data_IF_477245375139
#
_entry.id   IF_477245375139
#
_cell.length_a   1.000
_cell.length_b   1.000
_cell.length_c   1.000
_cell.angle_alpha   90.00
_cell.angle_beta   90.00
_cell.angle_gamma   90.00
#
_symmetry.space_group_name_H-M   'P 1'
#
loop_
_entity.id
_entity.type
_entity.pdbx_description
1 polymer ?
#
# COMPACT_ATOMS: atom_id res chain seq x y z
N UNK A 1 -14.74 21.42 10.16
CA UNK A 1 -15.05 20.41 8.95
C UNK A 1 -14.32 19.28 8.87
N UNK A 2 -14.90 18.25 8.30
CA UNK A 2 -14.18 16.67 8.59
C UNK A 2 -13.71 16.68 7.49
N UNK A 3 -12.55 16.31 7.34
CA UNK A 3 -11.59 16.34 5.67
C UNK A 3 -11.80 14.91 5.49
N UNK A 4 -12.45 14.64 4.45
CA UNK A 4 -12.18 13.31 3.31
C UNK A 4 -11.58 13.15 2.38
N UNK A 5 -10.68 14.52 1.91
CA UNK A 5 -10.06 14.00 0.85
C UNK A 5 -8.42 13.44 1.49
N UNK A 6 -7.87 12.52 0.93
CA UNK A 6 -6.79 11.95 0.70
C UNK A 6 -5.42 13.51 0.34
N UNK A 7 -5.63 13.74 -0.66
CA UNK A 7 -4.98 15.01 -0.75
C UNK A 7 -5.09 16.47 0.35
N UNK A 8 -6.47 16.40 0.72
CA UNK A 8 -6.46 17.86 1.55
C UNK A 8 -5.32 17.30 3.04
N UNK A 9 -6.22 15.97 3.52
CA UNK A 9 -5.01 15.90 4.52
C UNK A 9 -3.72 15.45 4.89
N UNK A 10 -3.07 15.08 3.77
CA UNK A 10 -1.65 15.38 3.22
C UNK A 10 -1.22 16.81 3.03
N UNK A 11 -1.93 17.45 2.34
CA UNK A 11 -1.96 19.22 2.74
C UNK A 11 -1.36 19.57 4.27
N UNK A 12 -2.43 19.08 5.00
CA UNK A 12 -2.59 19.73 6.18
C UNK A 12 -1.36 18.93 7.11
N UNK A 13 -0.94 17.49 6.99
CA UNK A 13 -0.10 17.03 7.56
C UNK A 13 1.52 17.50 7.03
N UNK A 14 1.56 18.10 6.09
CA UNK A 14 2.76 18.25 5.28
C UNK A 14 2.96 20.15 6.36
N UNK A 15 1.72 20.72 6.52
CA UNK A 15 1.27 22.24 6.97
C UNK A 15 1.93 21.64 8.31
N UNK A 16 1.13 20.81 8.91
CA UNK A 16 1.88 20.89 10.51
C UNK A 16 3.35 20.52 10.63
N UNK A 17 3.71 19.45 10.11
CA UNK A 17 5.33 19.03 9.97
C UNK A 17 6.17 20.45 9.93
N UNK A 18 5.90 21.29 8.45
CA UNK A 18 6.61 22.29 8.27
C UNK A 18 6.46 23.02 9.66
N UNK A 19 5.78 23.74 10.01
CA UNK A 19 5.33 24.41 11.37
C UNK A 19 6.32 23.98 12.59
N UNK A 20 6.54 22.44 12.87
CA UNK A 20 6.93 21.77 13.72
C UNK A 20 8.24 22.22 13.60
N UNK A 21 8.98 22.03 12.33
CA UNK A 21 10.10 22.01 11.77
C UNK A 21 11.10 23.53 11.78
N UNK A 22 10.07 24.31 11.40
CA UNK A 22 10.34 26.10 12.02
C UNK A 22 10.38 26.03 13.63
N UNK A 23 9.75 25.53 14.33
CA UNK A 23 9.87 25.63 16.09
C UNK A 23 11.34 25.31 16.35
N UNK A 24 11.82 23.89 15.70
CA UNK A 24 13.09 23.13 15.98
C UNK A 24 14.14 24.02 16.26
N UNK A 25 15.49 24.02 16.89
CA UNK A 25 16.96 24.46 16.42
C UNK A 25 16.90 23.81 15.75
N UNK A 26 18.11 24.49 14.60
CA UNK A 26 19.05 23.94 13.08
C UNK A 26 19.63 22.69 13.51
N UNK A 27 20.00 22.18 14.70
CA UNK A 27 21.04 21.37 15.45
C UNK A 27 20.40 19.89 15.87
N UNK A 28 18.95 19.90 15.47
CA UNK A 28 18.01 19.00 15.29
C UNK A 28 17.94 18.04 14.65
N UNK A 29 17.95 18.26 13.06
CA UNK A 29 17.94 17.61 12.25
C UNK A 29 19.37 16.65 11.78
N UNK A 30 19.63 15.19 12.47
CA UNK A 30 20.26 14.73 11.71
C UNK A 30 20.67 13.86 10.20
N UNK A 31 19.20 14.43 9.71
CA UNK A 31 18.82 14.53 7.90
C UNK A 31 18.30 15.59 7.26
N UNK A 32 18.26 15.71 6.10
CA UNK A 32 17.83 16.47 5.37
C UNK A 32 16.11 16.27 5.49
N UNK A 33 14.55 16.70 5.12
CA UNK A 33 13.88 16.23 5.06
C UNK A 33 13.24 15.82 3.51
N UNK A 34 14.40 15.25 2.85
CA UNK A 34 14.16 15.42 1.21
C UNK A 34 13.38 13.82 1.08
N UNK A 35 12.89 12.82 1.93
CA UNK A 35 11.37 12.21 1.53
C UNK A 35 10.62 13.45 0.56
N UNK A 36 10.61 13.40 -0.93
CA UNK A 36 9.65 13.86 -1.44
C UNK A 36 8.26 13.10 -1.47
N UNK A 37 7.75 13.34 -0.91
CA UNK A 37 6.53 13.33 -0.42
C UNK A 37 5.54 13.64 -1.87
N UNK A 38 4.58 12.98 -2.56
CA UNK A 38 3.58 13.46 -3.23
C UNK A 38 2.53 14.24 -2.93
N UNK A 39 2.83 15.72 -2.89
CA UNK A 39 1.46 16.64 -2.80
C UNK A 39 0.58 17.23 -3.79
N UNK A 40 0.81 16.26 -5.42
CA UNK A 40 -0.78 16.19 -5.77
C UNK A 40 -1.36 14.47 -6.00
N UNK A 41 -2.49 14.51 -6.18
CA UNK A 41 -3.05 13.72 -6.25
C UNK A 41 -2.65 13.21 -7.70
N UNK A 42 -2.05 12.14 -7.88
CA UNK A 42 -2.10 11.21 -9.25
C UNK A 42 -2.76 10.01 -9.15
N UNK A 43 -3.57 9.88 -10.34
CA UNK A 43 -4.47 8.79 -10.41
C UNK A 43 -3.26 7.69 -10.41
N UNK A 44 -3.87 5.95 -9.92
CA UNK A 44 -2.97 5.24 -10.14
C UNK A 44 -2.62 4.88 -11.40
N UNK A 45 -1.26 5.02 -11.52
CA UNK A 45 -0.77 4.94 -12.69
C UNK A 45 -0.81 3.60 -13.00
N UNK A 46 -1.34 3.33 -14.53
CA UNK A 46 -1.36 1.71 -14.99
C UNK A 46 -0.08 1.57 -15.87
N UNK A 47 0.94 0.79 -15.56
CA UNK A 47 1.96 0.34 -16.51
C UNK A 47 2.11 0.04 -17.59
N UNK A 48 2.33 0.75 -18.61
CA UNK A 48 2.83 0.55 -20.23
C UNK A 48 2.79 -1.33 -20.10
N UNK A 49 1.94 -1.68 -21.16
CA UNK A 49 1.95 -3.70 -21.53
C UNK A 49 3.83 -3.75 -21.79
N UNK A 50 4.11 -4.86 -20.94
CA UNK A 50 5.24 -5.32 -21.31
C UNK A 50 6.63 -4.25 -21.05
N UNK A 51 6.53 -3.45 -19.85
CA UNK A 51 7.60 -2.90 -19.37
C UNK A 51 7.78 -2.77 -17.75
N UNK A 52 8.93 -2.52 -17.39
CA UNK A 52 9.16 -2.75 -16.26
C UNK A 52 9.22 -4.40 -15.24
N UNK A 53 9.81 -4.23 -14.16
CA UNK A 53 9.62 -5.73 -13.09
C UNK A 53 8.43 -5.67 -12.39
N UNK A 54 7.89 -6.51 -11.69
CA UNK A 54 7.31 -6.70 -10.54
C UNK A 54 7.97 -7.23 -9.56
N UNK A 55 8.26 -6.84 -8.68
CA UNK A 55 9.06 -7.78 -7.39
C UNK A 55 8.13 -8.14 -6.48
N UNK A 56 8.14 -9.29 -6.13
CA UNK A 56 7.17 -10.15 -5.31
C UNK A 56 8.32 -10.59 -3.76
N UNK A 57 7.91 -9.91 -2.85
CA UNK A 57 8.22 -9.90 -1.51
C UNK A 57 7.61 -10.73 -0.57
N UNK A 58 7.89 -11.46 0.87
CA UNK A 58 8.16 -12.26 1.22
C UNK A 58 8.81 -11.56 2.97
N UNK A 59 7.66 -10.67 3.79
CA UNK A 59 8.70 -10.69 4.88
C UNK A 59 7.97 -11.30 6.30
N UNK A 60 9.08 -11.60 7.38
CA UNK A 60 8.55 -11.71 8.57
C UNK A 60 8.16 -10.69 9.26
N UNK A 61 7.41 -10.49 10.02
CA UNK A 61 7.21 -9.45 11.18
C UNK A 61 8.32 -9.17 11.72
N UNK A 62 8.35 -8.26 12.25
CA UNK A 62 9.96 -7.00 12.26
C UNK A 62 10.50 -8.11 13.87
N UNK A 63 9.30 -8.28 14.88
CA UNK A 63 9.51 -8.53 16.03
C UNK A 63 9.64 -10.41 16.55
N UNK A 64 9.92 -10.91 15.31
CA UNK A 64 10.49 -12.08 15.24
C UNK A 64 11.14 -13.24 15.12
N UNK A 65 12.09 -11.52 14.61
CA UNK A 65 13.50 -11.70 13.80
C UNK A 65 14.76 -11.82 15.15
N UNK A 66 14.38 -11.37 16.05
CA UNK A 66 14.69 -11.11 17.95
C UNK A 66 14.33 -12.66 18.64
N UNK A 67 13.47 -13.85 17.86
CA UNK A 67 13.44 -14.79 18.81
C UNK A 67 13.56 -15.68 17.87
N UNK A 68 14.60 -16.75 19.11
CA UNK A 68 15.24 -17.74 18.49
C UNK A 68 14.61 -19.17 17.71
N UNK A 69 15.02 -19.53 17.28
CA UNK A 69 14.37 -21.07 16.67
C UNK A 69 13.50 -22.17 17.27
N UNK A 70 14.07 -21.70 19.05
CA UNK A 70 12.96 -22.87 20.08
C UNK A 70 11.97 -21.85 20.01
N UNK A 71 12.22 -20.75 20.91
CA UNK A 71 10.83 -19.64 21.37
C UNK A 71 10.10 -19.81 19.56
N UNK A 72 10.29 -19.72 18.02
CA UNK A 72 9.08 -19.68 17.69
C UNK A 72 8.43 -21.08 17.52
N UNK A 73 9.18 -22.13 18.10
CA UNK A 73 8.01 -23.63 17.90
C UNK A 73 7.49 -23.41 18.81
N UNK A 74 7.45 -22.22 20.03
CA UNK A 74 6.11 -22.21 21.37
C UNK A 74 5.11 -21.20 20.84
N UNK A 75 5.43 -20.63 19.41
CA UNK A 75 4.19 -19.43 19.09
C UNK A 75 3.40 -19.90 18.42
N UNK A 76 2.17 -19.40 18.60
CA UNK A 76 0.91 -19.90 17.61
C UNK A 76 1.62 -19.58 15.91
N UNK A 77 0.98 -20.90 15.12
CA UNK A 77 0.78 -20.22 13.85
C UNK A 77 0.45 -19.16 12.94
N UNK A 78 -0.55 -18.24 13.59
CA UNK A 78 -1.09 -17.50 13.24
C UNK A 78 -0.02 -16.12 13.14
N UNK A 79 0.63 -16.22 14.52
CA UNK A 79 1.70 -15.03 14.89
C UNK A 79 3.22 -15.00 13.69
N UNK A 80 2.97 -16.50 13.67
CA UNK A 80 4.31 -16.53 12.16
C UNK A 80 3.86 -16.21 11.17
N UNK A 81 2.87 -15.81 10.74
CA UNK A 81 2.59 -15.19 9.11
C UNK A 81 2.87 -14.15 8.79
N UNK A 82 3.67 -14.64 7.52
CA UNK A 82 4.60 -13.38 6.72
C UNK A 82 3.68 -12.68 6.13
N UNK A 83 4.01 -11.49 5.97
CA UNK A 83 3.69 -10.24 5.11
C UNK A 83 4.06 -10.60 3.58
N UNK A 84 2.74 -10.43 2.40
CA UNK A 84 3.66 -9.90 1.30
C UNK A 84 3.26 -8.69 1.08
N UNK A 85 4.16 -8.49 0.03
CA UNK A 85 3.89 -7.02 -0.69
C UNK A 85 4.36 -7.49 -2.38
N UNK A 86 4.05 -6.72 -3.01
CA UNK A 86 4.54 -6.72 -4.27
C UNK A 86 4.89 -5.09 -5.19
N UNK A 87 5.89 -4.85 -5.46
CA UNK A 87 5.91 -3.57 -6.00
C UNK A 87 6.32 -3.43 -7.80
N UNK A 88 5.56 -2.63 -8.78
CA UNK A 88 6.67 -2.74 -9.72
C UNK A 88 6.78 -2.00 -9.84
N UNK A 89 8.09 -2.02 -10.67
CA UNK A 89 9.07 -0.66 -10.58
C UNK A 89 9.05 -0.42 -12.35
N UNK A 90 9.14 0.89 -12.73
CA UNK A 90 9.49 0.62 -14.20
C UNK A 90 10.53 0.68 -14.79
N UNK A 91 10.51 0.43 -16.11
CA UNK A 91 12.39 1.00 -16.78
C UNK A 91 12.70 2.24 -15.97
N UNK A 92 13.81 2.28 -15.80
CA UNK A 92 14.78 3.29 -15.66
C UNK A 92 15.11 3.77 -17.51
N UNK A 93 14.53 4.80 -17.46
CA UNK A 93 14.96 5.27 -19.27
C UNK A 93 16.12 6.10 -19.26
N UNK A 94 17.49 5.36 -19.53
CA UNK A 94 18.67 5.86 -19.64
C UNK A 94 18.92 6.95 -20.69
N UNK A 95 18.06 7.22 -21.37
CA UNK A 95 18.40 7.15 -23.21
C UNK A 95 16.84 8.82 -22.16
N UNK A 96 16.22 8.90 -21.93
CA UNK A 96 15.53 9.94 -21.40
C UNK A 96 16.81 11.21 -21.35
N UNK A 97 17.00 12.52 -22.08
CA UNK A 97 17.81 13.44 -22.39
C UNK A 97 17.06 14.69 -21.38
N UNK A 98 16.07 14.55 -21.21
CA UNK A 98 15.36 15.65 -20.30
C UNK A 98 16.05 15.93 -18.81
N UNK A 99 15.92 17.48 -18.84
CA UNK A 99 16.87 17.99 -17.78
C UNK A 99 16.40 17.63 -16.57
N UNK A 100 17.47 16.93 -15.78
CA UNK A 100 16.85 16.62 -14.39
C UNK A 100 17.77 17.65 -13.70
N UNK A 101 16.73 18.26 -12.57
CA UNK A 101 16.86 19.41 -11.67
C UNK A 101 18.27 19.17 -11.43
N UNK A 102 18.91 20.17 -10.76
CA UNK A 102 20.07 19.90 -10.34
C UNK A 102 19.74 19.22 -8.73
N UNK A 103 20.51 18.27 -8.39
CA UNK A 103 19.87 18.00 -6.54
C UNK A 103 18.74 16.50 -7.02
N UNK A 104 18.12 16.13 -8.21
CA UNK A 104 16.98 15.49 -8.10
C UNK A 104 17.88 14.12 -8.86
N UNK A 105 17.38 12.85 -8.11
CA UNK A 105 17.49 11.94 -8.34
C UNK A 105 16.27 11.35 -9.15
N UNK A 106 16.74 10.49 -10.69
CA UNK A 106 15.93 9.78 -11.26
C UNK A 106 15.37 8.76 -10.71
N UNK A 107 14.46 8.81 -10.08
CA UNK A 107 13.74 7.27 -9.68
C UNK A 107 12.79 6.46 -10.52
N UNK A 108 12.87 5.25 -11.08
CA UNK A 108 12.00 4.74 -11.70
C UNK A 108 10.55 4.69 -10.91
N UNK A 109 9.22 4.75 -11.97
CA UNK A 109 8.29 5.26 -11.78
C UNK A 109 7.53 3.75 -10.67
N UNK A 110 7.45 3.98 -9.45
CA UNK A 110 6.65 2.75 -8.75
C UNK A 110 5.62 3.00 -8.50
N UNK A 111 5.24 1.40 -8.74
CA UNK A 111 3.58 1.22 -8.10
C UNK A 111 3.53 0.10 -7.33
N UNK A 112 3.24 0.66 -6.03
CA UNK A 112 3.16 -0.53 -5.05
C UNK A 112 1.80 -1.45 -4.90
N UNK A 113 2.05 -2.63 -4.78
CA UNK A 113 0.70 -3.34 -4.13
C UNK A 113 -0.71 -2.67 -3.03
N UNK A 114 -1.25 -2.67 -3.28
CA UNK A 114 -2.34 -2.37 -2.29
C UNK A 114 -1.96 -2.76 -1.15
N UNK A 115 -1.56 -1.42 0.23
CA UNK A 115 -1.33 -1.87 1.86
C UNK A 115 -2.24 -2.89 2.38
N UNK A 116 -3.82 -2.92 1.92
CA UNK A 116 -4.65 -3.78 2.60
C UNK A 116 -4.59 -5.35 2.37
N UNK A 117 -4.04 -5.39 1.23
CA UNK A 117 -3.74 -6.97 0.46
C UNK A 117 -2.14 -7.62 1.20
N UNK A 118 -2.11 -8.15 2.10
CA UNK A 118 -1.03 -8.72 2.72
C UNK A 118 -0.86 -10.07 2.74
N UNK A 119 -1.94 -10.86 2.21
CA UNK A 119 -2.04 -11.99 2.06
C UNK A 119 -1.59 -12.73 0.90
N UNK A 120 -0.61 -13.87 0.75
CA UNK A 120 0.19 -14.31 -0.63
C UNK A 120 -0.93 -14.29 -1.88
N UNK A 121 -2.20 -14.86 -1.75
CA UNK A 121 -2.72 -15.53 -3.18
C UNK A 121 -2.95 -14.16 -3.47
N UNK A 122 -3.86 -12.93 -2.82
CA UNK A 122 -3.75 -12.06 -3.67
C UNK A 122 -2.95 -11.17 -4.27
N UNK A 123 -1.74 -11.10 -3.62
CA UNK A 123 -0.54 -10.16 -3.36
C UNK A 123 0.08 -10.81 -5.07
N UNK A 124 0.16 -11.95 -5.36
CA UNK A 124 0.35 -12.90 -6.40
C UNK A 124 -0.72 -12.19 -7.59
N UNK A 125 -1.73 -12.45 -7.54
CA UNK A 125 -2.78 -12.02 -8.42
C UNK A 125 -2.89 -10.61 -8.51
N UNK A 126 -2.32 -9.73 -7.75
CA UNK A 126 -2.13 -8.39 -8.36
C UNK A 126 -1.02 -8.39 -9.30
N UNK A 127 0.31 -8.98 -8.63
CA UNK A 127 0.93 -8.95 -9.56
C UNK A 127 1.39 -9.60 -10.88
N UNK A 128 0.02 -10.54 -10.85
CA UNK A 128 -0.01 -11.46 -12.69
C UNK A 128 -0.85 -10.52 -13.38
N UNK A 129 -1.56 -9.33 -12.66
CA UNK A 129 -2.22 -7.97 -13.42
C UNK A 129 -1.34 -7.14 -14.07
N UNK A 130 -0.55 -7.23 -13.48
CA UNK A 130 0.43 -5.74 -13.38
C UNK A 130 1.33 -6.16 -15.39
N UNK A 131 1.02 -5.38 -16.14
CA UNK A 131 1.72 -5.86 -17.51
C UNK A 131 3.04 -5.54 -18.01
N UNK A 132 3.95 -6.18 -16.91
CA UNK A 132 4.84 -5.92 -16.59
C UNK A 132 5.97 -7.33 -17.30
N UNK A 133 7.03 -6.95 -17.80
CA UNK A 133 8.07 -7.63 -18.30
C UNK A 133 8.68 -8.85 -18.10
N UNK A 134 8.64 -8.56 -16.68
CA UNK A 134 9.17 -9.78 -16.23
C UNK A 134 8.29 -9.83 -14.31
N UNK A 135 8.40 -10.71 -14.10
CA UNK A 135 7.92 -10.93 -12.38
C UNK A 135 9.17 -11.81 -11.79
N UNK A 136 9.77 -11.41 -10.44
CA UNK A 136 10.44 -11.42 -9.58
C UNK A 136 9.94 -12.03 -8.42
N UNK A 137 10.65 -12.51 -7.56
CA UNK A 137 10.40 -13.00 -6.19
C UNK A 137 11.95 -12.92 -5.51
N UNK A 138 12.09 -12.44 -4.65
CA UNK A 138 13.48 -11.88 -3.70
C UNK A 138 13.36 -12.80 -2.10
N UNK A 139 14.18 -13.61 -1.94
CA UNK A 139 13.93 -14.51 -0.59
C UNK A 139 14.80 -13.45 0.64
N UNK A 140 13.79 -13.26 1.63
CA UNK A 140 14.74 -13.40 2.87
C UNK A 140 15.45 -11.78 2.75
N UNK A 141 15.11 -11.28 2.10
CA UNK A 141 15.86 -9.60 1.96
C UNK A 141 17.06 -9.97 1.19
N UNK A 142 17.74 -11.07 0.43
CA UNK A 142 18.73 -11.01 -0.50
C UNK A 142 18.14 -10.16 -2.01
N UNK A 143 19.31 -10.33 -2.52
CA UNK A 143 19.85 -9.43 -4.03
C UNK A 143 18.89 -10.83 -5.09
N UNK A 144 18.61 -11.26 -4.61
CA UNK A 144 18.66 -12.72 -5.44
C UNK A 144 17.23 -12.58 -5.95
N UNK A 145 17.30 -12.53 -7.39
CA UNK A 145 15.69 -12.43 -8.34
C UNK A 145 15.54 -13.86 -8.07
N UNK A 146 14.62 -14.37 -7.93
CA UNK A 146 14.00 -15.84 -8.93
C UNK A 146 13.03 -15.81 -9.72
N UNK A 147 12.86 -16.03 -10.83
CA UNK A 147 11.89 -15.27 -12.09
C UNK A 147 10.22 -16.28 -11.82
N UNK A 148 8.89 -15.64 -12.34
CA UNK A 148 7.65 -16.39 -11.60
C UNK A 148 7.49 -16.51 -12.84
N UNK A 149 6.29 -17.39 -13.11
CA UNK A 149 5.41 -17.61 -14.24
C UNK A 149 3.85 -17.52 -13.58
N UNK A 150 3.20 -16.36 -13.57
CA UNK A 150 2.56 -15.60 -12.87
C UNK A 150 1.07 -15.32 -13.80
N UNK A 151 -0.02 -16.21 -13.95
CA UNK A 151 -1.39 -16.07 -14.97
C UNK A 151 -2.36 -15.54 -13.93
N UNK A 152 -2.88 -14.35 -14.31
CA UNK A 152 -3.97 -13.47 -13.48
C UNK A 152 -5.19 -14.29 -13.82
N UNK A 153 -6.13 -14.41 -12.77
CA UNK A 153 -7.21 -15.33 -13.02
C UNK A 153 -8.33 -13.70 -13.47
N UNK A 154 -8.26 -13.10 -13.05
CA UNK A 154 -8.69 -11.88 -13.33
C UNK A 154 -10.35 -11.93 -12.82
N UNK A 155 -10.92 -12.67 -11.95
CA UNK A 155 -12.03 -12.94 -11.64
C UNK A 155 -12.24 -11.87 -10.33
N UNK A 156 -13.73 -11.24 -9.95
CA UNK A 156 -14.46 -11.11 -8.71
C UNK A 156 -13.99 -11.92 -7.43
N UNK A 157 -13.96 -11.78 -6.27
CA UNK A 157 -14.07 -12.70 -4.99
C UNK A 157 -15.63 -12.65 -5.68
N UNK A 158 -15.75 -14.29 -4.56
CA UNK A 158 -17.12 -14.91 -4.62
C UNK A 158 -18.05 -13.92 -3.58
N UNK A 159 -19.35 -13.80 -4.03
CA UNK A 159 -20.39 -12.62 -3.03
C UNK A 159 -20.80 -13.57 -1.61
N UNK A 160 -20.67 -12.59 -0.57
CA UNK A 160 -20.51 -13.40 0.75
C UNK A 160 -19.08 -13.87 0.92
N UNK A 161 -18.39 -13.73 0.49
CA UNK A 161 -16.66 -14.39 1.30
C UNK A 161 -15.54 -13.23 0.65
N UNK A 162 -14.29 -13.28 1.82
CA UNK A 162 -13.71 -12.54 1.61
C UNK A 162 -13.66 -11.11 2.29
N UNK A 163 -12.40 -10.28 2.24
CA UNK A 163 -12.33 -9.35 3.26
C UNK A 163 -12.38 -8.19 2.44
N UNK A 164 -12.75 -6.91 3.00
CA UNK A 164 -13.16 -6.05 1.84
C UNK A 164 -11.89 -5.02 3.27
N UNK A 165 -10.94 -3.95 2.65
CA UNK A 165 -10.54 -3.29 3.49
C UNK A 165 -10.10 -1.84 2.47
N UNK A 166 -10.49 -0.90 3.60
CA UNK A 166 -10.09 0.57 2.88
C UNK A 166 -8.88 0.97 3.98
N UNK A 167 -7.40 1.67 3.04
CA UNK A 167 -6.68 2.36 3.81
C UNK A 167 -6.64 3.31 2.99
N UNK A 168 -5.70 4.36 3.87
CA UNK A 168 -5.31 5.96 3.13
C UNK A 168 -3.44 5.46 2.37
N UNK A 169 -3.47 5.37 1.41
CA UNK A 169 -1.66 4.97 0.74
C UNK A 169 -1.34 6.21 1.01
N UNK A 170 0.24 5.45 1.70
CA UNK A 170 1.28 5.88 2.45
C UNK A 170 2.50 6.75 1.71
N UNK A 171 2.41 6.49 0.51
CA UNK A 171 3.50 6.90 -0.76
C UNK A 171 2.14 7.91 -1.73
N UNK A 172 0.65 8.03 -1.89
CA UNK A 172 0.18 8.87 -3.06
C UNK A 172 -0.71 9.39 -1.75
N UNK A 173 -1.53 10.54 -2.21
CA UNK A 173 -2.94 11.29 -1.59
C UNK A 173 -3.91 10.33 -2.27
N UNK A 174 -4.22 9.02 -1.91
CA UNK A 174 -5.09 8.62 -2.50
C UNK A 174 -5.29 7.19 -1.39
N UNK A 175 -6.96 7.10 -1.24
CA UNK A 175 -7.79 5.91 -0.20
C UNK A 175 -7.74 4.78 -1.21
N UNK A 176 -7.56 3.52 -0.49
CA UNK A 176 -7.34 2.33 -1.47
C UNK A 176 -8.64 1.62 -0.92
N UNK A 177 -9.47 0.68 -1.20
CA UNK A 177 -9.72 -0.43 -1.01
C UNK A 177 -9.91 -1.08 -1.87
N UNK A 178 -9.76 -2.37 -1.13
CA UNK A 178 -9.59 -3.78 -1.73
C UNK A 178 -10.12 -5.28 -1.45
N UNK A 179 -11.00 -5.63 -2.15
CA UNK A 179 -11.54 -6.71 -1.53
C UNK A 179 -10.97 -8.10 -2.65
N UNK A 180 -10.54 -8.96 -1.31
CA UNK A 180 -10.01 -10.22 -1.80
C UNK A 180 -10.55 -11.11 -0.75
N UNK A 181 -10.80 -12.74 -1.30
CA UNK A 181 -11.11 -13.84 -1.01
C UNK A 181 -9.88 -15.00 -0.40
N UNK A 182 -9.95 -15.76 0.21
CA UNK A 182 -9.13 -16.94 0.29
C UNK A 182 -8.61 -17.42 -1.07
N UNK A 183 -8.71 -17.29 -1.72
CA UNK A 183 -8.43 -17.60 -3.00
C UNK A 183 -7.76 -16.87 -3.72
N UNK A 184 -8.15 -16.30 -5.09
CA UNK A 184 -7.17 -15.47 -5.85
C UNK A 184 -8.41 -14.77 -6.82
N UNK A 185 -9.35 -14.32 -5.84
CA UNK A 185 -10.37 -13.38 -6.13
C UNK A 185 -10.11 -11.88 -5.91
N UNK A 186 -10.05 -10.99 -6.58
CA UNK A 186 -9.12 -9.63 -6.23
C UNK A 186 -10.14 -8.62 -7.47
N UNK A 187 -10.69 -7.61 -6.59
CA UNK A 187 -11.35 -6.52 -6.98
C UNK A 187 -10.88 -4.84 -5.93
N UNK A 188 -10.97 -3.83 -6.58
CA UNK A 188 -9.98 -2.83 -6.41
C UNK A 188 -10.27 -1.34 -6.81
N UNK A 189 -10.04 -0.39 -6.14
CA UNK A 189 -10.63 0.71 -5.95
C UNK A 189 -10.12 1.79 -5.41
N UNK A 190 -9.83 2.78 -6.05
CA UNK A 190 -8.88 4.12 -5.30
C UNK A 190 -9.91 5.54 -5.99
N UNK A 191 -9.42 6.41 -4.89
CA UNK A 191 -10.19 7.57 -5.12
C UNK A 191 -9.23 8.45 -4.37
N UNK A 192 -9.53 9.92 -4.33
CA UNK A 192 -9.15 11.03 -3.28
C UNK A 192 -9.99 11.15 -2.04
N UNK A 193 -11.54 11.50 -2.88
CA UNK A 193 -12.52 11.44 -1.65
C UNK A 193 -13.04 9.88 -0.95
N UNK A 194 -12.63 9.68 0.39
CA UNK A 194 -12.87 8.96 1.08
C UNK A 194 -14.53 8.33 0.88
N UNK A 195 -15.83 9.35 0.84
CA UNK A 195 -16.70 8.73 0.29
C UNK A 195 -17.16 7.70 -0.54
N UNK A 196 -16.12 8.38 -1.97
CA UNK A 196 -16.51 7.49 -3.17
C UNK A 196 -16.46 5.62 -2.48
N UNK A 197 -14.87 6.12 -2.16
CA UNK A 197 -14.41 4.93 -1.81
C UNK A 197 -15.64 3.43 -1.17
N UNK A 198 -15.68 4.13 -0.14
CA UNK A 198 -17.22 4.02 0.35
C UNK A 198 -18.11 3.11 0.21
N UNK A 199 -18.25 4.11 -0.69
CA UNK A 199 -19.95 3.82 -1.80
C UNK A 199 -19.14 2.92 -2.30
N UNK A 200 -18.41 2.88 -3.31
CA UNK A 200 -17.52 1.31 -3.84
C UNK A 200 -18.11 0.38 -2.99
N UNK A 201 -17.40 0.33 -1.56
CA UNK A 201 -17.06 -1.15 -0.95
C UNK A 201 -18.63 -1.04 -0.44
N UNK A 202 -19.41 -0.35 -0.21
CA UNK A 202 -20.49 -0.58 0.16
C UNK A 202 -21.54 -1.42 -0.82
N UNK A 203 -21.56 -1.14 -1.94
CA UNK A 203 -21.72 -1.88 -3.31
C UNK A 203 -21.18 -3.41 -3.38
N UNK A 204 -20.20 -3.83 -2.62
CA UNK A 204 -18.86 -5.27 -2.63
C UNK A 204 -20.07 -6.08 -1.94
N UNK A 205 -20.36 -7.40 -2.42
CA UNK A 205 -20.67 -8.58 -1.46
C UNK A 205 -20.01 -9.13 -0.50
N UNK A 206 -18.89 -8.20 -0.17
CA UNK A 206 -17.75 -8.91 1.16
C UNK A 206 -18.45 -9.12 2.25
N UNK A 207 -18.05 -10.74 2.87
CA UNK A 207 -18.32 -10.51 4.38
C UNK A 207 -18.37 -9.85 5.46
N UNK A 208 -16.90 -9.32 5.06
CA UNK A 208 -15.90 -8.50 6.17
C UNK A 208 -15.96 -7.12 5.92
N UNK A 209 -16.19 -6.13 6.00
CA UNK A 209 -15.95 -4.61 5.38
C UNK A 209 -15.00 -3.89 6.80
N UNK A 210 -13.98 -3.60 6.48
CA UNK A 210 -12.49 -3.18 7.58
C UNK A 210 -11.97 -1.60 6.95
N UNK A 211 -11.91 -0.83 8.02
CA UNK A 211 -11.42 0.75 7.34
C UNK A 211 -10.07 0.78 8.70
N UNK A 212 -8.66 0.74 7.96
CA UNK A 212 -7.55 1.02 8.43
C UNK A 212 -6.94 2.70 8.85
N UNK A 213 -6.48 2.77 9.86
CA UNK A 213 -5.36 4.00 9.68
C UNK A 213 -4.33 3.75 10.19
N UNK A 214 -3.40 5.19 10.41
CA UNK A 214 -2.01 5.30 10.63
C UNK A 214 -2.24 5.13 12.63
N UNK A 215 -3.41 6.24 12.91
CA UNK A 215 -3.21 6.16 14.49
C UNK A 215 -4.67 5.54 14.48
N UNK A 216 -5.18 4.31 14.21
CA UNK A 216 -5.88 3.56 15.00
C UNK A 216 -5.42 2.18 15.33
N UNK A 217 -5.93 1.65 16.78
CA UNK A 217 -4.96 0.54 17.33
C UNK A 217 -5.61 -0.71 16.57
N UNK A 218 -6.55 -0.64 15.94
CA UNK A 218 -7.51 -2.12 14.90
C UNK A 218 -8.19 -1.28 13.72
N UNK A 219 -8.67 -2.08 13.03
CA UNK A 219 -9.09 -2.05 12.41
C UNK A 219 -10.38 -2.22 12.44
N UNK A 220 -11.70 -1.07 11.83
CA UNK A 220 -13.04 -0.58 12.61
C UNK A 220 -13.63 -1.17 11.39
N UNK A 221 -14.33 -1.84 11.62
CA UNK A 221 -15.98 -2.40 10.81
C UNK A 221 -16.56 -1.00 10.12
N UNK A 222 -16.71 -1.20 9.29
CA UNK A 222 -17.29 -0.31 8.18
C UNK A 222 -18.37 0.61 8.85
N UNK A 223 -19.43 -0.67 9.21
CA UNK A 223 -20.70 0.12 9.51
C UNK A 223 -20.71 0.73 11.22
N UNK A 224 -19.56 0.41 12.04
CA UNK A 224 -19.49 0.81 12.88
C UNK A 224 -18.34 2.56 12.86
N UNK A 225 -17.94 2.88 11.76
CA UNK A 225 -17.32 3.72 11.34
C UNK A 225 -18.39 4.60 10.67
N UNK A 226 -19.60 4.22 9.73
CA UNK A 226 -20.31 5.10 9.74
C UNK A 226 -20.94 5.53 10.71
N UNK A 227 -21.48 4.81 11.62
CA UNK A 227 -22.11 5.16 12.89
C UNK A 227 -21.91 6.91 13.29
N UNK A 228 -19.90 7.30 13.44
CA UNK A 228 -19.54 8.05 14.34
C UNK A 228 -18.04 8.45 13.36
N UNK A 229 -18.50 8.75 11.73
CA UNK A 229 -17.30 8.85 10.90
C UNK A 229 -15.98 9.80 11.24
N UNK A 230 -16.49 11.35 12.03
CA UNK A 230 -15.72 12.14 12.59
C UNK A 230 -14.71 11.63 13.33
N UNK A 231 -15.03 10.24 14.77
CA UNK A 231 -14.29 9.86 15.73
C UNK A 231 -12.90 9.36 15.34
N UNK A 232 -13.63 8.60 13.86
CA UNK A 232 -12.08 7.90 13.44
C UNK A 232 -11.27 8.78 12.62
N UNK A 233 -11.98 9.83 11.30
CA UNK A 233 -11.56 10.46 10.94
C UNK A 233 -10.11 11.31 11.69
N UNK A 234 -9.98 11.51 12.62
CA UNK A 234 -8.86 12.08 13.54
C UNK A 234 -7.80 11.10 13.22
N UNK A 235 -7.95 9.45 13.50
CA UNK A 235 -7.09 8.93 13.37
C UNK A 235 -6.81 8.20 12.23
N UNK A 236 -6.98 8.14 10.95
CA UNK A 236 -7.33 7.16 10.26
C UNK A 236 -5.75 8.70 8.93
#
# INVERSE_FOLDING_TARGET
MTEWSALARRRADAARRAEKVRRLPAEAYGHPPDYVWQDTFQPVPVPPPGTGSVVVMSSEPVWLRDIGPVGRLELPSFMLTRRWSAEWYGDIDEDDDAPVPEGSVRVAPVLGCPRPLMHRLGVLEWAARQPAARVVKTVGGSADEIPMELTAVNRAPDPGTGYLRIMLDSSRPIWYAVWFDIYTGLAEFADDDLRAVIEWAQAQPAEDKLITGDALDEQVDLAAFLQHPDRYLQAL
#
